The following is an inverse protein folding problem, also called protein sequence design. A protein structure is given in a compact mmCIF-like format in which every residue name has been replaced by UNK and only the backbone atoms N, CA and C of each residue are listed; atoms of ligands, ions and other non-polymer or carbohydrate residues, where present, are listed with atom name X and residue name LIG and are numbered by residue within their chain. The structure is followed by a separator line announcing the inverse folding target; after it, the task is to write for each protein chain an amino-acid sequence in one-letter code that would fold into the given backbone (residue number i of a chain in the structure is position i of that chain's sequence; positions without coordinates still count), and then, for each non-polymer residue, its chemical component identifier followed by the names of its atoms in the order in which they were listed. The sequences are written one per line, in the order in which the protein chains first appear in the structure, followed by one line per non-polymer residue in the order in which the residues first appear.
data_IF_477136378256
#
_entry.id   IF_477136378256
#
_cell.length_a   1.000
_cell.length_b   1.000
_cell.length_c   1.000
_cell.angle_alpha   90.00
_cell.angle_beta   90.00
_cell.angle_gamma   90.00
#
_symmetry.space_group_name_H-M   'P 1'
#
loop_
_entity.id
_entity.type
_entity.pdbx_description
1 polymer ?
#
# COMPACT_ATOMS: atom_id res chain seq x y z
N UNK A 1 -4.17 17.76 14.15
CA UNK A 1 -4.72 16.86 14.33
C UNK A 1 -6.14 16.83 14.25
N UNK A 2 -7.17 16.01 14.16
CA UNK A 2 -8.60 15.21 14.05
C UNK A 2 -9.50 15.46 15.72
N UNK A 3 -10.53 16.16 15.86
CA UNK A 3 -10.41 15.94 16.90
C UNK A 3 -12.00 15.03 17.23
N UNK A 4 -12.57 15.58 16.21
CA UNK A 4 -13.77 14.47 15.84
C UNK A 4 -13.45 13.66 14.14
N UNK A 5 -12.99 12.76 14.67
CA UNK A 5 -12.82 11.77 13.30
C UNK A 5 -13.93 11.38 12.94
N UNK A 6 -15.08 11.12 13.67
CA UNK A 6 -16.13 9.99 12.95
C UNK A 6 -17.01 11.09 12.53
N UNK A 7 -16.93 12.53 13.06
CA UNK A 7 -17.60 13.48 12.07
C UNK A 7 -16.95 13.97 11.05
N UNK A 8 -15.52 13.78 10.51
CA UNK A 8 -14.85 14.56 9.56
C UNK A 8 -15.20 13.10 8.68
N UNK A 9 -15.37 12.13 8.99
CA UNK A 9 -15.58 10.91 8.16
C UNK A 9 -16.46 11.12 7.97
N UNK A 10 -17.63 10.48 8.61
CA UNK A 10 -19.49 10.88 7.70
C UNK A 10 -19.51 12.20 6.85
N UNK A 11 -18.40 13.70 7.19
CA UNK A 11 -18.39 14.37 5.80
C UNK A 11 -17.90 14.14 4.74
N UNK A 12 -16.76 13.32 4.98
CA UNK A 12 -16.08 13.11 3.75
C UNK A 12 -16.58 11.82 2.88
N UNK A 13 -17.98 10.83 4.02
CA UNK A 13 -18.46 9.91 3.10
C UNK A 13 -19.60 11.37 2.14
N UNK A 14 -19.92 11.73 2.76
CA UNK A 14 -21.38 12.48 2.22
C UNK A 14 -20.68 13.79 1.22
N UNK A 15 -19.44 13.79 1.09
CA UNK A 15 -18.47 14.65 0.19
C UNK A 15 -17.49 14.18 -0.83
N UNK A 16 -17.46 13.29 -1.17
CA UNK A 16 -16.59 11.90 -1.36
C UNK A 16 -15.59 12.70 -2.66
N UNK A 17 -13.94 12.94 -2.71
CA UNK A 17 -13.58 13.60 -4.23
C UNK A 17 -13.98 12.68 -4.94
N UNK A 18 -14.45 13.50 -5.64
CA UNK A 18 -14.83 12.76 -7.30
C UNK A 18 -15.70 11.74 -7.82
N UNK A 19 -16.61 11.65 -6.45
CA UNK A 19 -17.69 10.76 -6.46
C UNK A 19 -18.93 11.57 -6.59
N UNK A 20 -20.14 10.94 -6.56
CA UNK A 20 -21.36 11.54 -5.41
C UNK A 20 -21.70 10.89 -3.82
N UNK A 21 -22.09 11.44 -3.31
CA UNK A 21 -22.05 11.28 -2.04
C UNK A 21 -22.16 9.35 -2.05
N UNK A 22 -21.93 8.98 -0.64
CA UNK A 22 -21.57 7.31 -0.44
C UNK A 22 -23.36 7.00 -0.59
N UNK A 23 -24.13 7.41 0.02
CA UNK A 23 -25.55 7.13 -0.16
C UNK A 23 -26.07 6.91 -1.83
N UNK A 24 -25.59 7.70 -2.42
CA UNK A 24 -26.08 7.61 -3.77
C UNK A 24 -25.32 6.22 -4.79
N UNK A 25 -24.39 5.99 -4.17
CA UNK A 25 -23.37 5.26 -4.78
C UNK A 25 -23.58 3.37 -4.51
N UNK A 26 -24.03 3.16 -3.21
CA UNK A 26 -24.30 2.24 -2.46
C UNK A 26 -26.12 2.06 -2.18
N UNK A 27 -26.60 0.75 -2.69
CA UNK A 27 -27.83 0.32 -2.90
C UNK A 27 -28.17 -0.44 -1.31
N UNK A 28 -29.41 -0.79 -0.51
CA UNK A 28 -29.60 -1.27 0.06
C UNK A 28 -29.41 -3.12 -0.29
N UNK A 29 -28.72 -3.68 0.23
CA UNK A 29 -28.72 -5.27 -0.06
C UNK A 29 -27.16 -5.72 -1.30
N UNK A 30 -26.67 -4.50 -1.28
CA UNK A 30 -25.13 -4.40 -2.15
C UNK A 30 -24.13 -4.88 -1.12
N UNK A 31 -22.77 -5.89 -1.89
CA UNK A 31 -22.12 -6.54 -1.48
C UNK A 31 -20.98 -5.88 -1.34
N UNK A 32 -20.06 -5.82 -0.30
CA UNK A 32 -19.03 -4.99 0.04
C UNK A 32 -17.68 -5.94 0.17
N UNK A 33 -16.84 -6.07 -0.12
CA UNK A 33 -15.29 -6.05 -0.12
C UNK A 33 -14.20 -4.70 0.49
N UNK A 34 -13.87 -4.94 1.91
CA UNK A 34 -12.72 -4.04 1.89
C UNK A 34 -11.29 -4.53 2.00
N UNK A 35 -10.14 -4.10 1.55
CA UNK A 35 -8.68 -4.26 1.57
C UNK A 35 -8.59 -3.45 2.50
N UNK A 36 -7.80 -4.32 3.66
CA UNK A 36 -7.24 -3.64 4.41
C UNK A 36 -5.78 -3.82 4.51
N UNK A 37 -4.93 -2.84 5.26
CA UNK A 37 -3.33 -2.69 5.57
C UNK A 37 -2.92 -4.46 6.27
N UNK A 38 -1.84 -4.36 5.87
CA UNK A 38 -1.48 -5.96 6.79
C UNK A 38 -0.51 -4.43 8.18
N UNK A 39 0.20 -5.60 8.97
CA UNK A 39 0.56 -5.03 10.16
C UNK A 39 1.75 -4.16 9.79
N UNK A 40 2.52 -3.95 8.76
CA UNK A 40 3.62 -3.13 8.59
C UNK A 40 2.95 -1.27 8.07
N UNK A 41 2.15 -1.60 7.37
CA UNK A 41 1.25 -0.47 7.57
C UNK A 41 0.08 0.42 8.76
N UNK A 42 0.22 1.21 9.52
CA UNK A 42 -0.11 1.76 10.72
C UNK A 42 -1.01 3.11 9.90
N UNK A 43 -2.71 2.57 9.82
CA UNK A 43 -3.76 2.99 9.59
C UNK A 43 -4.91 3.97 10.65
N UNK A 44 -4.42 2.95 11.62
CA UNK A 44 -5.69 3.34 12.73
C UNK A 44 -7.06 2.61 12.08
N UNK A 45 -6.90 1.85 11.57
CA UNK A 45 -8.45 1.48 11.00
C UNK A 45 -9.22 0.74 12.24
N UNK A 46 -8.95 0.32 13.11
CA UNK A 46 -9.96 -0.25 13.91
C UNK A 46 -10.51 1.31 14.57
N UNK A 47 -10.20 2.15 14.38
CA UNK A 47 -11.26 3.22 14.56
C UNK A 47 -12.13 3.98 13.45
N UNK A 48 -11.80 3.59 12.20
CA UNK A 48 -12.33 4.01 11.31
C UNK A 48 -13.77 2.89 10.66
N UNK A 49 -13.12 1.86 10.72
CA UNK A 49 -13.90 0.86 9.98
C UNK A 49 -14.99 0.20 10.72
N UNK A 50 -15.07 0.96 12.34
CA UNK A 50 -16.49 0.05 12.38
C UNK A 50 -16.96 1.34 12.19
N UNK A 51 -17.06 2.45 12.01
CA UNK A 51 -17.90 3.91 11.79
C UNK A 51 -18.27 3.63 10.26
N UNK A 52 -17.35 3.26 9.28
CA UNK A 52 -17.81 2.81 7.81
C UNK A 52 -18.60 1.69 7.88
N UNK A 53 -18.60 0.46 8.54
CA UNK A 53 -19.16 -0.37 8.14
C UNK A 53 -20.65 -0.34 8.78
N UNK A 54 -20.87 0.84 9.75
CA UNK A 54 -22.18 1.03 10.88
C UNK A 54 -22.76 1.59 9.59
N UNK A 55 -22.06 3.09 8.95
CA UNK A 55 -22.83 3.84 7.89
C UNK A 55 -23.38 2.91 7.02
N UNK A 56 -22.21 1.75 6.23
CA UNK A 56 -23.13 1.10 5.19
C UNK A 56 -24.01 0.37 5.81
N UNK A 57 -24.09 -0.09 6.80
CA UNK A 57 -25.55 -0.98 7.37
C UNK A 57 -26.60 0.29 7.57
N UNK A 58 -26.62 1.53 7.73
CA UNK A 58 -27.36 2.75 8.00
C UNK A 58 -28.09 2.42 6.41
N UNK A 59 -27.28 2.20 5.55
CA UNK A 59 -27.56 2.62 4.13
C UNK A 59 -28.22 1.31 3.13
N UNK A 60 -28.42 0.34 4.49
CA UNK A 60 -29.10 -1.14 4.44
C UNK A 60 -28.15 -2.16 3.54
N UNK A 61 -27.07 -2.35 3.44
CA UNK A 61 -25.94 -2.94 3.61
C UNK A 61 -26.27 -3.92 4.60
N UNK A 62 -26.40 -5.47 4.96
CA UNK A 62 -26.15 -6.13 6.13
C UNK A 62 -24.83 -6.58 6.30
N UNK A 63 -24.39 -6.22 7.17
CA UNK A 63 -22.95 -7.15 7.57
C UNK A 63 -22.72 -8.87 6.75
N UNK A 64 -23.83 -9.34 6.43
CA UNK A 64 -23.52 -10.79 5.53
C UNK A 64 -23.25 -10.32 4.33
N UNK A 65 -23.12 -9.04 3.78
CA UNK A 65 -22.46 -8.61 2.54
C UNK A 65 -21.84 -8.35 2.61
N UNK A 66 -20.66 -8.46 3.40
CA UNK A 66 -19.55 -7.31 3.52
C UNK A 66 -18.40 -8.65 4.13
N UNK A 67 -17.01 -7.98 3.27
CA UNK A 67 -15.67 -8.67 3.67
C UNK A 67 -14.68 -8.44 4.04
N UNK A 68 -13.74 -8.50 4.93
CA UNK A 68 -12.31 -7.94 4.29
C UNK A 68 -11.36 -8.76 4.10
N UNK A 69 -10.84 -8.23 3.38
CA UNK A 69 -9.46 -8.74 2.76
C UNK A 69 -7.64 -8.15 2.57
N UNK A 70 -6.59 -8.99 3.57
CA UNK A 70 -5.84 -7.76 3.72
C UNK A 70 -4.97 -8.39 2.50
N UNK A 71 -4.53 -6.92 2.42
CA UNK A 71 -3.70 -6.98 1.16
C UNK A 71 -2.21 -7.28 1.33
N UNK A 72 -1.99 -8.37 1.66
CA UNK A 72 -0.26 -8.58 2.15
C UNK A 72 0.41 -8.71 0.62
N UNK A 73 0.14 -8.23 -0.46
CA UNK A 73 1.41 -8.52 -1.29
C UNK A 73 2.39 -10.21 -1.26
N UNK A 74 3.82 -9.81 -0.69
CA UNK A 74 4.64 -10.48 -0.88
C UNK A 74 4.69 -10.79 0.99
N UNK A 75 4.07 -10.32 1.55
CA UNK A 75 4.25 -10.87 2.99
C UNK A 75 3.92 -11.85 3.23
N UNK A 76 3.78 -12.39 4.67
CA UNK A 76 3.61 -13.84 5.10
C UNK A 76 2.26 -13.10 5.70
N UNK A 77 1.10 -14.81 5.62
CA UNK A 77 -0.31 -14.48 6.14
C UNK A 77 -0.03 -14.12 7.66
N UNK A 78 -1.52 -13.12 8.09
CA UNK A 78 -1.29 -12.47 9.57
C UNK A 78 -2.30 -13.64 9.76
N UNK A 79 -1.81 -13.45 11.51
CA UNK A 79 -2.54 -14.58 12.28
C UNK A 79 -3.84 -13.68 12.52
N UNK A 80 -4.88 -14.37 13.18
CA UNK A 80 -6.00 -13.72 13.55
C UNK A 80 -6.26 -12.72 14.66
N UNK A 81 -4.91 -13.15 15.69
CA UNK A 81 -5.00 -11.61 16.62
C UNK A 81 -4.62 -10.44 15.72
N UNK A 82 -3.32 -10.62 14.57
CA UNK A 82 -2.83 -9.30 13.70
C UNK A 82 -4.36 -9.17 13.43
N UNK A 83 -5.02 -9.73 12.54
CA UNK A 83 -6.58 -9.41 12.07
C UNK A 83 -7.59 -8.24 12.67
N UNK A 84 -7.69 -8.98 13.94
CA UNK A 84 -8.16 -8.03 15.02
C UNK A 84 -8.07 -6.93 15.29
N UNK A 85 -6.54 -6.63 15.50
CA UNK A 85 -5.69 -5.67 16.26
C UNK A 85 -5.91 -4.71 15.14
N UNK A 86 -5.95 -5.08 13.67
CA UNK A 86 -5.81 -3.79 12.42
C UNK A 86 -7.68 -3.12 12.24
N UNK A 87 -8.42 -4.34 12.21
CA UNK A 87 -10.27 -3.60 11.88
C UNK A 87 -10.75 -3.85 13.21
N UNK A 88 -10.30 -3.93 14.54
CA UNK A 88 -11.06 -3.78 15.54
C UNK A 88 -12.31 -4.90 16.09
N UNK A 89 -12.20 -5.61 17.76
CA UNK A 89 -13.12 -6.54 18.01
C UNK A 89 -14.45 -6.22 17.37
N UNK A 90 -15.15 -5.15 17.37
CA UNK A 90 -16.30 -5.05 17.13
C UNK A 90 -16.53 -5.17 15.36
N UNK A 91 -15.53 -4.73 14.49
CA UNK A 91 -15.51 -5.14 13.10
C UNK A 91 -15.20 -6.48 13.08
N UNK A 92 -14.19 -7.28 13.94
CA UNK A 92 -13.68 -8.55 13.53
C UNK A 92 -14.94 -9.72 13.77
N UNK A 93 -15.48 -9.09 15.00
CA UNK A 93 -16.66 -10.26 15.34
C UNK A 93 -17.67 -10.01 14.36
N UNK A 94 -18.28 -9.42 13.61
CA UNK A 94 -19.15 -8.92 12.51
C UNK A 94 -18.84 -9.60 11.03
N UNK A 95 -17.45 -9.34 10.54
CA UNK A 95 -17.39 -9.83 8.90
C UNK A 95 -16.26 -10.83 8.88
N UNK A 96 -16.41 -11.63 7.61
CA UNK A 96 -15.37 -12.52 7.61
C UNK A 96 -14.33 -11.99 7.25
N UNK A 97 -12.90 -12.38 7.60
CA UNK A 97 -11.87 -11.63 7.37
C UNK A 97 -11.18 -13.00 6.74
N UNK A 98 -9.85 -12.53 5.44
CA UNK A 98 -9.29 -13.63 4.78
C UNK A 98 -7.66 -12.39 4.23
N UNK A 99 -6.88 -13.47 4.38
CA UNK A 99 -5.45 -12.95 3.61
C UNK A 99 -5.74 -13.23 2.25
N UNK A 100 -5.26 -12.62 1.81
CA UNK A 100 -4.89 -12.55 -0.12
C UNK A 100 -3.04 -12.69 0.12
N UNK A 101 -3.18 -14.32 -0.32
CA UNK A 101 -1.89 -15.18 -0.64
C UNK A 101 -1.44 -14.87 -1.28
N UNK A 102 -0.12 -14.14 -1.86
CA UNK A 102 0.17 -14.09 -3.23
C UNK A 102 0.64 -15.29 -4.00
N UNK A 103 0.73 -16.50 -3.38
CA UNK A 103 1.63 -18.01 -3.70
C UNK A 103 0.18 -18.65 -4.04
N UNK A 104 -0.58 -18.32 -3.63
CA UNK A 104 -1.97 -19.61 -3.83
C UNK A 104 -2.70 -19.66 -5.08
N UNK A 105 -2.32 -20.09 -6.20
CA UNK A 105 -2.56 -19.70 -7.54
C UNK A 105 -4.17 -19.69 -7.60
N UNK A 106 -5.00 -20.96 -7.26
CA UNK A 106 -6.25 -20.87 -7.29
C UNK A 106 -6.97 -19.75 -6.50
N UNK A 107 -6.42 -18.58 -6.28
CA UNK A 107 -7.65 -17.84 -5.52
C UNK A 107 -7.73 -16.37 -6.36
N UNK A 108 -6.90 -16.64 -7.73
CA UNK A 108 -6.99 -15.13 -8.44
C UNK A 108 -7.80 -15.72 -9.66
N UNK A 109 -8.15 -14.46 -9.86
CA UNK A 109 -8.92 -14.46 -11.72
C UNK A 109 -8.51 -13.67 -12.62
N UNK A 110 -7.89 -14.00 -14.10
CA UNK A 110 -7.36 -13.17 -15.22
C UNK A 110 -8.09 -12.02 -15.10
N UNK A 111 -7.64 -10.78 -15.27
CA UNK A 111 -7.98 -9.83 -16.32
C UNK A 111 -7.84 -9.22 -16.95
N UNK A 112 -6.49 -10.04 -17.62
CA UNK A 112 -5.44 -9.44 -18.84
C UNK A 112 -4.22 -8.93 -18.66
N UNK A 113 -4.24 -8.56 -19.96
CA UNK A 113 -2.03 -7.95 -19.51
C UNK A 113 -2.08 -6.32 -19.49
N UNK A 114 -1.55 -5.47 -19.31
CA UNK A 114 -0.77 -4.19 -19.11
C UNK A 114 0.08 -3.90 -20.20
N UNK A 115 0.13 -2.65 -20.82
CA UNK A 115 0.75 -2.84 -22.12
C UNK A 115 2.57 -2.63 -21.62
N UNK A 116 2.64 -2.78 -20.13
CA UNK A 116 4.16 -3.39 -19.99
C UNK A 116 4.63 -4.41 -20.09
N UNK A 117 3.41 -5.59 -20.32
CA UNK A 117 3.23 -6.72 -20.10
C UNK A 117 3.07 -7.62 -18.83
N UNK A 118 2.40 -6.93 -17.69
CA UNK A 118 2.26 -7.42 -16.71
C UNK A 118 0.99 -8.45 -17.08
N UNK A 119 0.95 -9.56 -16.14
CA UNK A 119 -0.06 -10.38 -16.32
C UNK A 119 -0.92 -10.00 -15.12
N UNK A 120 -2.66 -9.68 -15.61
CA UNK A 120 -3.46 -9.16 -14.30
C UNK A 120 -3.78 -10.27 -13.47
N UNK A 121 -3.89 -10.46 -12.77
CA UNK A 121 -4.29 -11.66 -11.86
C UNK A 121 -4.76 -11.42 -10.30
N UNK A 122 -5.87 -11.04 -10.39
CA UNK A 122 -6.71 -10.29 -8.43
C UNK A 122 -7.09 -11.39 -7.94
N UNK A 123 -7.40 -11.16 -6.54
CA UNK A 123 -7.90 -12.45 -5.83
C UNK A 123 -9.23 -12.14 -5.50
N UNK A 124 -10.08 -13.25 -6.23
CA UNK A 124 -11.16 -13.98 -6.26
C UNK A 124 -12.40 -13.08 -5.42
N UNK A 125 -11.92 -13.23 -4.07
CA UNK A 125 -12.96 -12.58 -3.05
C UNK A 125 -13.38 -10.78 -3.43
N UNK A 126 -12.54 -10.25 -4.35
CA UNK A 126 -12.61 -8.59 -4.74
C UNK A 126 -13.85 -8.87 -5.86
N UNK A 127 -14.06 -10.09 -6.67
CA UNK A 127 -14.26 -10.14 -8.05
C UNK A 127 -15.66 -10.03 -8.25
N UNK A 128 -16.39 -10.58 -7.26
CA UNK A 128 -18.22 -11.29 -6.96
C UNK A 128 -18.92 -9.84 -6.25
N UNK A 129 -18.41 -8.85 -6.02
CA UNK A 129 -18.58 -7.75 -5.32
C UNK A 129 -19.33 -6.46 -6.07
N UNK A 130 -20.44 -5.57 -5.33
CA UNK A 130 -20.71 -4.63 -6.25
C UNK A 130 -19.60 -3.14 -5.97
N UNK A 131 -19.07 -3.24 -4.64
CA UNK A 131 -18.13 -2.63 -4.05
C UNK A 131 -17.21 -2.93 -3.60
N UNK A 132 -16.02 -2.03 -3.82
CA UNK A 132 -14.37 -2.16 -3.38
C UNK A 132 -13.95 -1.22 -2.66
N UNK A 133 -13.44 -1.29 -1.30
CA UNK A 133 -13.42 -0.36 -0.66
C UNK A 133 -11.78 -0.11 -0.29
N UNK A 134 -11.09 0.91 -0.48
CA UNK A 134 -9.98 0.24 -0.94
C UNK A 134 -9.13 1.12 0.68
N UNK A 135 -8.90 0.61 1.83
CA UNK A 135 -9.07 1.18 3.20
C UNK A 135 -7.14 1.14 3.32
N UNK A 136 -7.07 1.93 4.35
CA UNK A 136 -6.04 2.16 4.74
C UNK A 136 -5.22 3.39 4.88
N UNK A 137 -3.97 3.45 4.75
CA UNK A 137 -3.02 4.98 4.58
C UNK A 137 -2.30 5.41 3.68
N UNK A 138 -1.70 6.70 3.77
CA UNK A 138 -0.52 6.79 2.25
C UNK A 138 0.52 7.29 2.56
N UNK A 139 1.74 6.54 2.25
CA UNK A 139 2.97 7.00 2.64
C UNK A 139 3.83 6.99 1.29
N UNK A 140 4.81 7.69 1.36
CA UNK A 140 5.94 7.90 0.56
C UNK A 140 5.88 6.27 0.23
N UNK A 141 6.50 6.27 -1.13
CA UNK A 141 7.33 4.66 -1.68
C UNK A 141 8.53 4.78 -2.30
N UNK A 142 9.44 3.78 -2.08
CA UNK A 142 10.94 4.21 -2.71
C UNK A 142 11.17 3.92 -4.36
N UNK A 143 10.05 3.29 -5.02
CA UNK A 143 10.08 3.11 -6.30
C UNK A 143 8.56 3.11 -6.85
N UNK A 144 7.47 3.00 -6.28
CA UNK A 144 6.01 3.24 -6.68
C UNK A 144 5.56 4.64 -6.41
N UNK A 145 6.61 5.54 -6.27
CA UNK A 145 5.79 7.20 -5.85
C UNK A 145 5.35 7.02 -4.58
N UNK A 146 3.74 6.80 -4.23
CA UNK A 146 2.83 6.57 -3.10
C UNK A 146 2.79 5.16 -2.61
N UNK A 147 2.50 4.48 -1.32
CA UNK A 147 1.76 3.65 -0.86
C UNK A 147 -0.10 3.83 -0.99
N UNK A 148 -0.65 3.32 -0.15
CA UNK A 148 -2.07 3.11 -0.62
C UNK A 148 -2.64 2.94 -2.09
N UNK A 149 -3.89 3.75 -2.14
CA UNK A 149 -4.78 3.35 -3.09
C UNK A 149 -4.82 2.25 -4.35
N UNK A 150 -4.63 2.16 -5.47
CA UNK A 150 -4.12 1.55 -6.40
C UNK A 150 -3.44 0.10 -6.37
N UNK A 151 -2.17 0.31 -5.07
CA UNK A 151 -1.43 -0.78 -4.38
C UNK A 151 -2.41 -1.65 -3.40
N UNK A 152 -3.30 -0.94 -3.06
CA UNK A 152 -4.01 -2.36 -2.14
C UNK A 152 -4.31 -3.24 -3.16
N UNK A 153 -5.20 -2.83 -4.49
CA UNK A 153 -5.51 -4.47 -5.21
C UNK A 153 -3.99 -4.83 -5.86
N UNK A 154 -3.09 -3.94 -6.23
CA UNK A 154 -2.07 -4.26 -7.11
C UNK A 154 -1.04 -3.29 -6.62
N UNK A 155 0.35 -3.98 -5.69
CA UNK A 155 0.11 -6.03 -5.46
C UNK A 155 -0.58 -6.23 -4.62
N UNK A 156 -1.13 -5.69 -3.83
CA UNK A 156 -1.94 -5.87 -2.47
C UNK A 156 -2.37 -7.62 -1.99
N UNK A 157 -3.58 -7.41 -3.27
CA UNK A 157 -4.24 -8.79 -3.96
C UNK A 157 -4.21 -9.00 -5.04
N UNK A 158 -2.72 -9.04 -5.14
CA UNK A 158 -2.65 -9.81 -6.78
C UNK A 158 -1.62 -11.19 -6.16
N UNK A 159 -1.89 -11.93 -7.40
CA UNK A 159 -0.77 -13.10 -7.71
C UNK A 159 0.54 -12.79 -7.88
N UNK A 160 1.48 -13.52 -7.13
CA UNK A 160 3.07 -13.46 -7.04
C UNK A 160 3.31 -13.21 -8.54
N UNK A 161 2.98 -14.22 -9.62
CA UNK A 161 3.42 -13.49 -11.45
C UNK A 161 3.39 -11.94 -11.29
N UNK A 162 2.22 -11.42 -11.37
CA UNK A 162 2.02 -9.95 -11.06
C UNK A 162 2.85 -8.75 -10.05
N UNK A 163 3.16 -9.59 -9.52
CA UNK A 163 3.53 -8.83 -8.51
C UNK A 163 5.06 -9.16 -8.72
N UNK A 164 5.47 -9.62 -9.21
CA UNK A 164 7.04 -10.05 -10.24
C UNK A 164 6.96 -9.18 -10.92
N UNK A 165 6.36 -9.01 -11.88
CA UNK A 165 6.11 -8.39 -13.33
C UNK A 165 6.11 -7.13 -13.29
N UNK A 166 5.13 -6.53 -12.10
CA UNK A 166 5.18 -4.68 -11.60
C UNK A 166 6.21 -4.89 -11.19
N UNK A 167 7.06 -5.23 -10.35
CA UNK A 167 7.90 -4.72 -9.45
C UNK A 167 9.65 -4.66 -10.33
N UNK A 168 9.43 -5.96 -10.99
CA UNK A 168 10.67 -5.58 -11.95
C UNK A 168 10.61 -4.51 -12.96
N UNK A 169 10.02 -3.85 -13.08
CA UNK A 169 9.83 -2.14 -13.28
C UNK A 169 10.95 -1.24 -12.26
N UNK A 170 10.64 -1.54 -11.62
CA UNK A 170 11.95 -0.74 -10.05
C UNK A 170 12.74 -0.65 -10.81
N UNK A 171 14.14 -1.25 -11.72
CA UNK A 171 14.96 -0.79 -12.28
C UNK A 171 14.95 0.23 -12.79
N UNK A 172 13.93 0.99 -13.39
CA UNK A 172 14.50 2.01 -14.19
C UNK A 172 14.31 3.43 -13.64
N UNK A 173 15.39 4.08 -14.02
CA UNK A 173 16.16 5.16 -13.59
C UNK A 173 14.24 6.30 -12.97
N UNK A 174 13.53 6.01 -13.80
CA UNK A 174 11.81 6.78 -13.53
C UNK A 174 11.05 6.29 -12.16
N UNK A 175 11.89 5.37 -12.05
CA UNK A 175 11.05 4.76 -10.47
C UNK A 175 11.44 5.30 -9.18
N UNK A 176 11.04 5.78 -8.35
CA UNK A 176 11.71 6.69 -7.24
C UNK A 176 10.32 7.08 -6.60
N UNK A 177 11.15 7.87 -5.88
CA UNK A 177 10.25 8.05 -4.05
C UNK A 177 9.24 9.70 -4.71
N UNK A 178 7.96 9.47 -4.72
CA UNK A 178 7.28 10.45 -4.90
C UNK A 178 6.52 10.58 -6.00
N UNK A 179 7.25 10.09 -7.20
CA UNK A 179 7.07 9.83 -8.71
C UNK A 179 6.14 9.20 -9.08
N UNK A 180 5.01 9.82 -9.60
CA UNK A 180 3.81 9.11 -10.27
C UNK A 180 3.59 8.68 -11.86
N UNK A 181 3.20 9.91 -12.36
CA UNK A 181 2.94 9.68 -13.76
C UNK A 181 4.90 9.24 -14.62
N UNK A 182 4.88 8.69 -15.66
CA UNK A 182 6.14 8.29 -16.06
C UNK A 182 6.86 7.70 -15.28
N UNK A 183 6.41 6.91 -13.98
CA UNK A 183 7.31 6.22 -13.41
C UNK A 183 6.35 4.68 -13.82
N UNK A 184 7.01 3.77 -13.93
CA UNK A 184 6.70 2.23 -15.22
C UNK A 184 5.92 1.69 -13.82
N UNK A 185 6.43 1.48 -13.04
CA UNK A 185 5.51 1.11 -11.27
C UNK A 185 4.29 1.28 -11.39
N UNK A 186 4.61 2.25 -11.07
CA UNK A 186 3.23 3.33 -10.55
C UNK A 186 1.86 3.32 -12.10
N UNK A 187 2.82 3.50 -13.18
CA UNK A 187 2.00 3.55 -14.77
C UNK A 187 1.38 2.12 -14.28
N UNK A 188 1.72 1.08 -15.21
CA UNK A 188 1.86 -0.57 -14.45
C UNK A 188 0.46 -0.91 -13.99
N UNK A 189 1.22 -0.38 -12.55
CA UNK A 189 -0.14 -0.68 -11.56
C UNK A 189 -1.47 0.57 -11.70
N UNK A 190 -1.61 1.61 -12.12
CA UNK A 190 -2.36 2.08 -12.49
C UNK A 190 -3.16 1.37 -13.48
N UNK A 191 -2.53 0.81 -14.55
CA UNK A 191 -3.09 0.03 -16.13
C UNK A 191 -4.08 -1.15 -15.33
N UNK A 192 -3.42 -1.74 -14.50
CA UNK A 192 -3.74 -3.00 -14.27
C UNK A 192 -5.10 -3.28 -13.67
N UNK A 193 -4.64 -2.21 -12.29
CA UNK A 193 -6.49 -1.70 -11.40
C UNK A 193 -7.41 -1.49 -12.37
N UNK A 194 -7.09 -0.39 -13.75
CA UNK A 194 -7.82 -0.18 -14.77
C UNK A 194 -8.67 -1.37 -15.28
N UNK A 195 -7.85 -2.46 -15.52
CA UNK A 195 -8.41 -3.43 -16.15
C UNK A 195 -9.10 -4.33 -15.05
N UNK A 196 -9.04 -4.72 -14.08
CA UNK A 196 -9.88 -4.82 -12.86
C UNK A 196 -11.24 -3.91 -12.45
N UNK A 197 -10.96 -2.46 -12.48
CA UNK A 197 -12.14 -1.95 -12.44
C UNK A 197 -13.14 -2.03 -12.95
N UNK A 198 -13.16 -2.12 -14.38
CA UNK A 198 -13.95 -2.24 -15.38
C UNK A 198 -15.25 -2.87 -15.00
N UNK A 199 -16.29 -1.97 -14.79
CA UNK A 199 -17.76 -2.42 -14.29
C UNK A 199 -17.62 -2.97 -12.74
N UNK A 200 -17.01 -2.56 -12.08
CA UNK A 200 -17.18 -2.35 -10.69
C UNK A 200 -16.65 -0.88 -9.67
N UNK A 201 -17.13 -0.69 -8.83
CA UNK A 201 -17.26 0.22 -7.88
C UNK A 201 -16.01 0.59 -7.03
N UNK A 202 -14.74 1.21 -6.97
CA UNK A 202 -13.50 1.30 -6.43
C UNK A 202 -13.73 2.64 -5.68
N UNK A 203 -13.85 2.40 -4.15
CA UNK A 203 -14.02 3.84 -3.38
C UNK A 203 -12.74 3.64 -2.16
N UNK A 204 -12.09 4.93 -2.43
CA UNK A 204 -10.74 4.84 -1.44
C UNK A 204 -11.47 5.48 -0.28
N UNK A 205 -10.79 5.05 0.98
CA UNK A 205 -10.86 5.71 2.16
C UNK A 205 -9.60 5.68 3.00
N UNK A 206 -8.90 6.41 2.95
CA UNK A 206 -7.18 6.48 3.58
C UNK A 206 -7.15 7.85 4.37
N UNK A 207 -6.49 7.06 6.04
CA UNK A 207 -6.30 7.96 7.31
C UNK A 207 -5.04 8.46 6.59
N UNK A 208 -4.08 9.73 7.50
CA UNK A 208 -3.14 10.61 6.90
C UNK A 208 -2.62 10.13 8.42
N UNK A 209 -1.70 9.84 9.16
CA UNK A 209 -1.46 9.91 10.70
C UNK A 209 -0.26 10.72 10.59
N UNK A 210 0.14 11.98 11.79
CA UNK A 210 1.07 12.13 12.75
C UNK A 210 2.16 10.93 12.66
N UNK A 211 3.42 11.40 13.60
CA UNK A 211 4.34 10.65 14.11
C UNK A 211 3.99 9.71 15.10
N UNK A 212 2.96 10.90 16.08
CA UNK A 212 2.54 10.23 17.01
C UNK A 212 1.06 9.34 16.96
N UNK A 213 0.89 8.62 15.84
CA UNK A 213 -0.16 7.84 15.29
C UNK A 213 -1.57 8.86 15.52
N UNK A 214 -1.83 10.08 15.58
CA UNK A 214 -2.99 10.78 15.27
C UNK A 214 -3.44 10.97 13.98
N UNK A 215 -4.76 11.09 13.73
CA UNK A 215 -5.42 11.72 12.63
C UNK A 215 -4.82 13.10 12.22
N UNK A 216 -4.59 13.13 11.07
CA UNK A 216 -4.26 14.35 10.69
C UNK A 216 -5.69 14.81 9.95
N UNK A 217 -5.76 14.19 8.36
CA UNK A 217 -6.84 14.01 7.52
C UNK A 217 -7.56 12.55 7.65
N UNK A 218 -8.62 12.17 7.02
CA UNK A 218 -8.77 11.28 6.40
C UNK A 218 -9.40 11.69 4.47
N UNK A 219 -9.37 10.84 3.44
CA UNK A 219 -9.41 11.20 2.16
C UNK A 219 -10.26 10.06 1.72
N UNK A 220 -11.57 10.02 1.31
CA UNK A 220 -12.86 8.87 0.89
C UNK A 220 -12.97 9.84 -1.30
N UNK A 221 -12.63 8.72 -1.66
CA UNK A 221 -13.72 9.25 -2.75
C UNK A 221 -13.35 8.06 -4.37
N UNK A 222 -13.13 8.73 -5.42
CA UNK A 222 -12.55 8.28 -6.29
C UNK A 222 -10.87 7.70 -5.97
N UNK A 223 -10.58 6.46 -6.74
CA UNK A 223 -9.82 5.86 -5.99
C UNK A 223 -8.04 6.51 -6.61
N UNK A 224 -8.37 7.69 -7.88
CA UNK A 224 -7.80 7.72 -8.73
C UNK A 224 -7.56 9.79 -7.85
N UNK A 225 -8.80 10.49 -7.77
CA UNK A 225 -8.52 11.78 -7.84
C UNK A 225 -7.97 12.13 -6.40
N UNK A 226 -9.01 11.37 -5.12
CA UNK A 226 -8.76 11.17 -4.19
C UNK A 226 -7.42 11.06 -3.47
N UNK A 227 -6.72 9.64 -3.94
CA UNK A 227 -5.56 9.39 -3.95
C UNK A 227 -4.45 10.54 -4.23
N UNK A 228 -4.27 10.92 -5.46
CA UNK A 228 -3.44 12.03 -5.84
C UNK A 228 -3.64 13.34 -4.59
N UNK A 229 -5.06 13.55 -4.54
CA UNK A 229 -5.35 14.76 -3.31
C UNK A 229 -4.56 14.71 -2.20
N UNK A 230 -4.40 13.16 -1.59
CA UNK A 230 -4.31 12.70 -0.38
C UNK A 230 -2.65 12.50 -0.95
N UNK A 231 -1.91 12.46 -1.53
CA UNK A 231 -0.57 12.45 -2.23
C UNK A 231 -0.10 13.95 -1.75
N UNK A 232 -0.93 15.02 -2.18
CA UNK A 232 -0.28 16.41 -2.00
C UNK A 232 -0.09 16.48 -0.83
N UNK A 233 -1.07 16.43 0.18
CA UNK A 233 -0.96 16.36 1.82
C UNK A 233 0.09 15.36 1.98
N UNK A 234 0.70 14.10 2.15
CA UNK A 234 1.52 13.52 2.52
C UNK A 234 2.97 14.52 2.20
N UNK A 235 2.86 15.28 1.03
CA UNK A 235 4.20 15.84 0.91
C UNK A 235 4.21 16.72 2.00
N UNK A 236 3.29 17.77 1.71
CA UNK A 236 2.95 18.76 2.73
C UNK A 236 3.31 18.25 4.47
N UNK A 237 3.26 17.15 4.71
CA UNK A 237 2.89 16.55 5.92
C UNK A 237 4.69 15.67 6.38
N UNK A 238 4.65 15.30 5.83
CA UNK A 238 5.95 14.45 5.68
C UNK A 238 7.22 14.82 5.10
N UNK A 239 7.12 15.60 3.87
CA UNK A 239 8.05 16.17 3.09
C UNK A 239 8.78 17.50 3.47
N UNK A 240 10.08 17.61 3.42
CA UNK A 240 11.73 18.05 4.64
C UNK A 240 12.08 19.04 3.20
N UNK A 241 11.91 20.22 3.08
CA UNK A 241 12.48 21.11 2.14
C UNK A 241 13.57 21.39 2.61
N UNK A 242 14.79 21.00 2.08
CA UNK A 242 16.52 21.01 2.15
C UNK A 242 17.02 21.80 1.52
N UNK A 243 17.90 23.59 2.16
CA UNK A 243 18.32 24.28 1.05
C UNK A 243 19.55 23.81 0.06
N UNK A 244 19.78 23.18 0.45
CA UNK A 244 20.78 22.14 -0.65
C UNK A 244 21.06 20.59 0.10
N UNK A 245 21.80 19.93 -0.89
CA UNK A 245 22.14 18.29 -1.04
C UNK A 245 23.67 18.46 0.19
N UNK A 246 23.38 17.65 0.51
CA UNK A 246 25.04 18.00 2.27
C UNK A 246 26.38 16.58 1.21
N UNK A 247 27.18 17.18 1.97
CA UNK A 247 28.30 16.32 1.69
C UNK A 247 28.03 14.99 2.07
N UNK A 248 27.69 15.08 3.66
CA UNK A 248 27.61 14.14 4.46
C UNK A 248 26.39 14.29 5.17
N UNK A 249 25.48 12.71 4.88
CA UNK A 249 24.01 12.75 5.69
C UNK A 249 24.27 11.46 6.58
N UNK A 250 23.85 12.09 8.50
CA UNK A 250 23.69 10.94 9.59
C UNK A 250 22.29 10.69 9.30
N UNK A 251 22.15 9.11 9.28
CA UNK A 251 20.48 8.70 8.81
C UNK A 251 20.22 7.87 10.06
N UNK A 252 19.32 7.96 10.77
CA UNK A 252 18.40 6.89 11.52
C UNK A 252 17.62 6.07 11.17
N UNK A 253 17.19 4.34 11.22
CA UNK A 253 15.87 4.36 10.97
C UNK A 253 14.81 4.50 11.82
N UNK A 254 15.31 4.98 12.83
CA UNK A 254 14.14 5.52 14.25
C UNK A 254 13.88 4.35 15.28
N UNK A 255 15.03 2.95 15.47
CA UNK A 255 14.17 1.78 16.14
C UNK A 255 13.14 1.21 15.58
N UNK A 256 13.68 0.11 16.62
CA UNK A 256 12.36 -0.92 16.35
C UNK A 256 10.94 -0.59 15.94
N UNK A 257 10.34 -1.22 14.75
CA UNK A 257 10.68 -2.53 13.97
C UNK A 257 10.91 -1.93 13.16
N UNK A 258 11.55 -0.62 13.09
CA UNK A 258 11.96 -0.47 11.43
C UNK A 258 13.38 -0.72 10.76
N UNK A 259 14.12 -0.44 12.26
CA UNK A 259 15.53 -1.24 11.95
C UNK A 259 15.58 -2.66 12.20
N UNK A 260 14.75 -3.71 12.12
CA UNK A 260 14.46 -4.80 12.53
C UNK A 260 15.84 -6.12 11.77
N UNK A 261 16.14 -5.07 10.75
CA UNK A 261 17.02 -6.18 9.46
C UNK A 261 17.49 -4.91 8.41
N UNK A 262 18.22 -5.07 7.72
CA UNK A 262 18.85 -4.71 6.93
C UNK A 262 17.46 -4.44 5.61
N UNK A 263 16.70 -5.36 5.30
CA UNK A 263 16.02 -5.12 4.32
C UNK A 263 14.71 -4.10 4.60
N UNK A 264 14.24 -3.90 6.01
CA UNK A 264 13.76 -2.87 6.34
C UNK A 264 15.19 -1.78 6.49
N UNK A 265 15.77 -1.55 7.01
CA UNK A 265 16.82 -0.38 6.92
C UNK A 265 17.36 0.30 5.53
N UNK A 266 16.61 -0.09 4.32
CA UNK A 266 17.23 0.08 3.04
C UNK A 266 16.05 1.51 2.81
N UNK A 267 15.08 1.50 3.47
CA UNK A 267 13.96 2.26 3.14
C UNK A 267 14.66 3.90 3.70
N UNK A 268 14.92 3.76 4.63
CA UNK A 268 15.61 4.67 5.23
C UNK A 268 17.24 5.29 4.23
N UNK A 269 17.97 4.11 4.03
CA UNK A 269 19.06 4.56 2.79
C UNK A 269 18.44 5.17 1.38
N UNK A 270 17.46 4.87 1.83
CA UNK A 270 16.71 5.96 0.03
C UNK A 270 16.23 7.19 0.49
N UNK A 271 15.87 7.44 1.50
CA UNK A 271 15.50 8.86 1.57
C UNK A 271 16.25 9.51 1.93
N UNK A 272 17.73 8.90 2.85
CA UNK A 272 18.83 9.85 3.00
C UNK A 272 19.63 10.14 1.71
N UNK A 273 19.18 8.98 0.96
CA UNK A 273 20.11 9.59 -0.68
C UNK A 273 19.70 10.65 -1.58
N UNK A 274 18.30 11.00 -1.15
CA UNK A 274 17.47 12.23 -1.68
C UNK A 274 18.08 12.99 -1.01
N UNK A 275 19.73 13.13 -0.01
CA UNK A 275 19.53 14.36 0.63
C UNK A 275 21.01 14.48 0.48
N UNK A 276 21.68 13.44 -0.11
CA UNK A 276 23.02 13.70 -0.10
C UNK A 276 23.58 13.89 -1.88
N UNK A 277 24.54 14.83 -1.47
CA UNK A 277 25.43 14.97 -3.09
C UNK A 277 26.01 13.61 -3.64
N UNK A 278 26.47 14.03 -5.51
CA UNK A 278 26.67 12.72 -5.85
C UNK A 278 28.04 12.81 -5.50
N UNK A 279 28.14 11.80 -4.89
CA UNK A 279 29.88 11.37 -4.34
C UNK A 279 30.34 11.89 -2.72
N UNK A 280 29.19 12.04 -1.84
CA UNK A 280 28.92 12.50 -1.05
C UNK A 280 28.83 11.20 0.04
N UNK A 281 29.01 11.19 1.43
CA UNK A 281 28.64 10.17 2.19
C UNK A 281 27.27 10.00 3.50
N UNK A 282 26.54 8.89 3.51
CA UNK A 282 25.88 8.48 4.32
C UNK A 282 25.77 7.66 5.41
N UNK A 283 25.84 7.85 6.69
CA UNK A 283 25.89 7.23 7.52
C UNK A 283 24.30 6.90 8.15
N UNK A 284 24.56 5.47 7.83
CA UNK A 284 23.10 5.20 8.62
C UNK A 284 23.35 4.20 9.89
N UNK A 285 22.52 4.39 10.45
CA UNK A 285 22.28 3.93 11.81
C UNK A 285 21.06 2.96 12.02
N UNK A 286 21.54 1.55 12.09
CA UNK A 286 20.09 0.66 12.30
C UNK A 286 20.44 -0.54 13.23
N UNK A 287 20.05 -1.15 14.11
CA UNK A 287 20.51 -2.75 14.83
C UNK A 287 20.68 -3.89 13.74
N UNK A 288 19.31 -3.54 13.42
CA UNK A 288 19.41 -4.87 12.20
C UNK A 288 19.20 -6.56 12.75
N UNK A 289 19.08 -6.49 14.44
CA UNK A 289 18.95 -7.63 15.06
C UNK A 289 18.00 -8.97 14.44
N UNK A 290 17.75 -8.99 13.31
CA UNK A 290 17.01 -10.25 12.65
C UNK A 290 18.11 -10.05 10.95
N UNK A 291 19.68 -9.58 11.26
CA UNK A 291 20.32 -9.82 10.01
C UNK A 291 19.68 -9.05 8.80
N UNK A 292 20.29 -9.60 7.90
CA UNK A 292 19.56 -9.49 6.26
C UNK A 292 18.13 -9.31 6.42
N UNK A 293 17.40 -10.14 6.66
CA UNK A 293 15.66 -10.26 6.28
C UNK A 293 15.49 -11.23 5.48
N UNK A 294 16.59 -11.21 4.36
CA UNK A 294 16.23 -11.91 3.36
C UNK A 294 17.29 -12.86 2.68
N UNK A 295 17.21 -14.36 2.78
CA UNK A 295 18.55 -14.76 2.72
C UNK A 295 18.62 -15.00 1.17
N UNK A 296 17.35 -14.78 0.39
CA UNK A 296 17.76 -14.52 -1.17
C UNK A 296 19.02 -12.98 -1.34
N UNK A 297 18.67 -12.13 -0.45
CA UNK A 297 19.75 -10.83 -0.55
C UNK A 297 20.91 -11.19 -0.46
N UNK A 298 20.78 -12.07 0.89
CA UNK A 298 22.70 -12.74 1.51
C UNK A 298 22.99 -13.68 0.35
N UNK A 299 22.42 -14.51 -0.74
CA UNK A 299 22.33 -15.25 -1.61
C UNK A 299 22.86 -14.27 -2.50
N UNK A 300 22.34 -13.33 -3.13
CA UNK A 300 22.42 -12.37 -4.16
C UNK A 300 24.29 -11.59 -3.86
N UNK A 301 24.19 -10.83 -2.47
CA UNK A 301 25.45 -10.33 -2.46
C UNK A 301 27.06 -10.97 -2.33
N UNK A 302 26.95 -12.56 -1.88
CA UNK A 302 27.60 -13.44 -1.54
C UNK A 302 28.20 -13.92 -3.00
N UNK A 303 27.15 -13.89 -4.06
CA UNK A 303 27.87 -14.28 -5.35
C UNK A 303 27.83 -13.09 -6.66
N UNK A 304 27.86 -11.63 -6.17
CA UNK A 304 27.69 -10.43 -7.01
C UNK A 304 28.62 -10.04 -5.80
N UNK A 305 29.40 -8.76 -6.35
CA UNK A 305 30.48 -7.93 -5.67
C UNK A 305 30.52 -6.61 -6.07
N UNK A 306 29.54 -6.30 -7.38
CA UNK A 306 29.62 -5.27 -7.71
C UNK A 306 28.04 -4.55 -7.84
N UNK A 307 27.65 -3.81 -7.98
CA UNK A 307 26.25 -2.75 -8.55
C UNK A 307 26.15 -3.39 -9.37
N UNK A 308 26.86 -3.30 -10.88
CA UNK A 308 26.43 -3.59 -12.02
C UNK A 308 25.79 -5.18 -12.48
N UNK A 309 26.68 -5.93 -11.76
CA UNK A 309 26.73 -7.57 -11.92
C UNK A 309 25.35 -7.69 -11.23
N UNK A 310 25.02 -7.10 -9.96
CA UNK A 310 23.49 -7.17 -8.94
C UNK A 310 22.49 -6.92 -9.95
N UNK A 311 22.99 -5.78 -10.78
CA UNK A 311 21.86 -4.97 -11.79
C UNK A 311 21.51 -5.71 -12.88
N UNK A 312 22.44 -6.34 -13.37
CA UNK A 312 22.52 -7.35 -14.55
C UNK A 312 21.51 -8.50 -14.23
N UNK A 313 21.98 -9.32 -12.93
CA UNK A 313 20.84 -10.35 -12.79
C UNK A 313 20.03 -9.86 -12.40
N UNK A 314 19.38 -9.00 -11.98
CA UNK A 314 17.91 -8.62 -11.73
C UNK A 314 16.95 -7.91 -13.27
N UNK A 315 17.87 -7.93 -14.46
CA UNK A 315 17.20 -7.39 -15.56
C UNK A 315 17.04 -8.41 -15.94
N UNK A 316 17.80 -9.96 -16.11
CA UNK A 316 17.66 -10.90 -16.54
C UNK A 316 16.61 -12.02 -15.87
N UNK A 317 17.15 -12.00 -14.68
CA UNK A 317 15.94 -13.23 -13.72
C UNK A 317 15.40 -12.01 -12.54
N UNK A 318 14.44 -11.45 -12.50
CA UNK A 318 13.86 -10.52 -11.18
C UNK A 318 13.36 -11.57 -10.48
N UNK A 319 13.92 -11.19 -8.96
CA UNK A 319 13.49 -12.24 -8.26
C UNK A 319 12.84 -11.00 -7.03
N UNK A 320 12.03 -11.47 -6.20
CA UNK A 320 11.19 -10.38 -5.46
C UNK A 320 12.18 -11.25 -4.22
N UNK A 321 12.77 -10.52 -3.27
CA UNK A 321 13.62 -10.83 -2.32
C UNK A 321 12.59 -11.19 -0.86
N UNK A 322 11.34 -11.29 -1.34
CA UNK A 322 10.39 -11.28 0.22
C UNK A 322 10.71 -12.40 0.84
N UNK A 323 10.76 -12.09 1.86
CA UNK A 323 10.40 -13.51 3.17
C UNK A 323 9.61 -14.72 2.97
#
# INVERSE_FOLDING_TARGET
VLEDVKGHLLDMLEHPIGLPPLSEIVKPGDTVAFICNDPTRVANSFVFMPILVNELNRLGVPAANMRIVFALGTHRAMTHEEMVEQVGEEVAGRLPMFNSIATNADDFQYFGKTTLGTPVWINKLLCDVDHVFLTGTIVHHYFSGYGGGRKAVLPGCAAMETVRMNHSHMLSDKAGLGLMEGNPCYDDQMEGVALFAKGRSLFLLKSILNAEQQFLRIFTGDYVKAHKEACKFVDEVYGSKIPREADLVIASCGGWPKDINVYQMQKTMDNAACAVKKGGVVILLAECIEGSGSAKLEETFNRQTTPAAIKHELEENFQIGAN
#
